data_IF_159441547612
#
_entry.id   IF_159441547612
#
_cell.length_a   1.000
_cell.length_b   1.000
_cell.length_c   1.000
_cell.angle_alpha   90.00
_cell.angle_beta   90.00
_cell.angle_gamma   90.00
#
_symmetry.space_group_name_H-M   'P 1'
#
loop_
_entity.id
_entity.type
_entity.pdbx_description
1 polymer ?
#
# COMPACT_ATOMS: atom_id res chain seq x y z
N UNK A 1 8.91 -28.99 13.05
CA UNK A 1 8.76 -27.74 12.01
C UNK A 1 7.59 -27.44 10.74
N UNK A 2 6.32 -27.00 11.04
CA UNK A 2 5.46 -27.08 10.13
C UNK A 2 5.90 -26.10 9.17
N UNK A 3 6.25 -26.19 8.36
CA UNK A 3 7.01 -25.63 7.06
C UNK A 3 5.87 -24.91 6.28
N UNK A 4 4.72 -25.70 6.22
CA UNK A 4 3.64 -24.98 5.38
C UNK A 4 2.97 -24.33 6.68
N UNK A 5 2.82 -23.81 7.62
CA UNK A 5 2.17 -22.91 8.90
C UNK A 5 3.34 -21.20 8.15
N UNK A 6 4.70 -21.78 8.59
CA UNK A 6 5.11 -20.99 8.44
C UNK A 6 5.24 -20.10 6.86
N UNK A 7 5.20 -21.32 5.51
CA UNK A 7 5.42 -20.67 4.41
C UNK A 7 3.60 -20.12 4.09
N UNK A 8 2.93 -20.53 4.48
CA UNK A 8 1.31 -19.48 4.40
C UNK A 8 1.22 -18.12 5.23
N UNK A 9 1.75 -18.07 6.54
CA UNK A 9 1.97 -16.86 7.12
C UNK A 9 3.27 -15.66 6.54
N UNK A 10 4.63 -16.58 5.61
CA UNK A 10 5.23 -15.60 5.09
C UNK A 10 4.70 -15.00 4.42
N UNK A 11 3.96 -15.86 3.09
CA UNK A 11 2.97 -15.13 1.99
C UNK A 11 2.04 -14.65 2.01
N UNK A 12 0.97 -14.45 3.54
CA UNK A 12 0.34 -13.46 4.07
C UNK A 12 1.11 -12.12 4.37
N UNK A 13 2.06 -12.24 5.08
CA UNK A 13 3.10 -10.89 5.25
C UNK A 13 3.71 -10.05 4.08
N UNK A 14 4.08 -11.19 3.53
CA UNK A 14 4.30 -10.20 2.19
C UNK A 14 4.03 -9.94 1.25
N UNK A 15 2.42 -10.44 0.74
CA UNK A 15 1.62 -9.94 0.17
C UNK A 15 1.27 -8.16 0.53
N UNK A 16 0.44 -8.57 2.18
CA UNK A 16 0.25 -7.13 2.47
C UNK A 16 1.46 -5.88 2.84
N UNK A 17 2.72 -6.26 3.02
CA UNK A 17 3.68 -5.45 2.49
C UNK A 17 3.95 -5.18 1.23
N UNK A 18 4.37 -5.88 0.06
CA UNK A 18 3.50 -5.41 -1.26
C UNK A 18 2.24 -4.50 -1.43
N UNK A 19 1.07 -4.72 -1.10
CA UNK A 19 0.45 -3.96 -1.14
C UNK A 19 0.12 -2.69 -0.68
N UNK A 20 0.93 -2.18 0.26
CA UNK A 20 1.26 -1.30 0.99
C UNK A 20 2.10 -0.24 0.55
N UNK A 21 3.47 -0.83 0.01
CA UNK A 21 4.26 -0.68 -1.31
C UNK A 21 4.19 -0.44 -2.40
N UNK A 22 2.87 -0.92 -2.86
CA UNK A 22 2.31 -0.33 -4.37
C UNK A 22 1.85 1.18 -4.17
N UNK A 23 0.69 1.49 -2.72
CA UNK A 23 -0.01 1.96 -2.97
C UNK A 23 1.24 3.53 -2.23
N UNK A 24 1.79 3.09 -1.78
CA UNK A 24 3.14 4.53 -0.90
C UNK A 24 3.23 5.31 -2.77
N UNK A 25 4.04 4.22 -3.68
CA UNK A 25 4.75 4.44 -4.72
C UNK A 25 4.08 5.22 -5.55
N UNK A 26 2.45 4.87 -5.66
CA UNK A 26 1.70 5.20 -6.55
C UNK A 26 1.52 6.88 -6.00
N UNK A 27 0.73 6.69 -5.20
CA UNK A 27 0.97 7.96 -4.20
C UNK A 27 2.37 9.10 -4.15
N UNK A 28 3.47 8.28 -3.76
CA UNK A 28 4.24 8.65 -4.07
C UNK A 28 4.58 9.69 -5.08
N UNK A 29 4.45 8.96 -6.37
CA UNK A 29 4.42 9.48 -8.04
C UNK A 29 3.47 10.18 -8.04
N UNK A 30 2.52 10.71 -7.83
CA UNK A 30 1.40 11.19 -7.94
C UNK A 30 1.76 12.57 -7.04
N UNK A 31 2.40 12.76 -6.47
CA UNK A 31 2.59 13.72 -5.06
C UNK A 31 4.11 14.87 -5.79
N UNK A 32 4.82 13.45 -6.58
CA UNK A 32 6.10 14.21 -6.88
C UNK A 32 5.72 14.65 -8.19
N UNK A 33 4.56 14.33 -8.76
CA UNK A 33 3.85 15.00 -10.45
C UNK A 33 3.27 15.76 -10.28
N UNK A 34 2.69 16.19 -9.12
CA UNK A 34 1.80 17.49 -8.61
C UNK A 34 3.00 18.57 -8.27
N UNK A 35 3.71 18.05 -7.44
CA UNK A 35 5.41 19.09 -7.29
C UNK A 35 5.97 20.26 -8.30
N UNK A 36 5.66 19.04 -9.60
CA UNK A 36 6.27 19.53 -10.50
C UNK A 36 5.38 20.65 -11.10
N UNK A 37 4.17 20.27 -11.21
CA UNK A 37 2.93 20.65 -11.89
C UNK A 37 3.07 22.15 -10.94
N UNK A 38 3.36 22.18 -9.58
CA UNK A 38 2.80 23.40 -8.80
C UNK A 38 4.12 24.24 -9.11
N UNK A 39 5.22 23.77 -9.47
CA UNK A 39 6.25 25.03 -9.88
C UNK A 39 6.17 25.03 -10.83
N UNK A 40 5.35 24.68 -12.49
CA UNK A 40 4.91 25.08 -13.43
C UNK A 40 3.97 26.41 -13.44
N UNK A 41 2.96 26.06 -12.03
CA UNK A 41 2.12 27.13 -11.97
C UNK A 41 2.83 28.19 -11.17
N UNK A 42 3.37 27.89 -10.55
CA UNK A 42 4.14 29.48 -9.85
C UNK A 42 4.68 30.30 -10.77
N UNK A 43 5.08 29.85 -11.83
CA UNK A 43 6.21 30.58 -12.79
C UNK A 43 5.45 30.46 -13.93
N UNK A 44 4.03 30.70 -13.67
CA UNK A 44 2.56 30.69 -14.97
C UNK A 44 3.54 30.30 -16.49
N UNK A 45 4.17 28.90 -16.49
CA UNK A 45 3.78 28.05 -17.44
C UNK A 45 2.95 27.20 -17.35
N UNK A 46 2.26 27.17 -18.57
CA UNK A 46 1.15 26.29 -18.90
C UNK A 46 0.32 26.28 -17.65
N UNK A 47 0.04 26.67 -16.93
CA UNK A 47 -0.81 26.86 -15.60
C UNK A 47 -2.02 26.37 -15.97
N UNK A 48 -2.64 26.65 -16.55
CA UNK A 48 -4.28 25.91 -17.23
C UNK A 48 -3.91 23.96 -17.00
N UNK A 49 -2.87 24.00 -18.26
CA UNK A 49 -2.90 22.38 -18.47
C UNK A 49 -2.72 21.79 -17.20
N UNK A 50 -1.13 22.37 -16.16
CA UNK A 50 -0.50 22.00 -15.05
C UNK A 50 -2.00 21.71 -13.86
N UNK A 51 -2.94 22.41 -13.70
CA UNK A 51 -3.89 22.61 -12.88
C UNK A 51 -4.80 21.53 -13.16
N UNK A 52 -5.15 21.29 -14.75
CA UNK A 52 -6.23 20.04 -15.02
C UNK A 52 -5.29 18.61 -14.74
N UNK A 53 -4.24 18.74 -14.96
CA UNK A 53 -3.41 17.34 -14.83
C UNK A 53 -3.15 16.86 -13.29
N UNK A 54 -3.33 17.87 -12.49
CA UNK A 54 -2.79 17.51 -11.14
C UNK A 54 -4.04 16.39 -10.75
N UNK A 55 -5.39 16.65 -10.90
CA UNK A 55 -6.80 15.65 -10.84
C UNK A 55 -6.54 14.63 -11.40
N UNK A 56 -5.86 14.26 -12.47
CA UNK A 56 -5.67 13.27 -13.38
C UNK A 56 -5.10 12.44 -12.71
N UNK A 57 -3.83 12.68 -12.09
CA UNK A 57 -3.07 11.99 -11.52
C UNK A 57 -2.98 11.57 -10.06
N UNK A 58 -4.05 11.98 -9.39
CA UNK A 58 -4.80 11.44 -8.58
C UNK A 58 -5.83 10.30 -8.81
N UNK A 59 -6.59 10.98 -9.44
CA UNK A 59 -7.31 9.82 -10.30
C UNK A 59 -6.65 8.56 -11.03
N UNK A 60 -5.74 8.45 -11.07
CA UNK A 60 -5.22 7.63 -11.91
C UNK A 60 -4.34 6.29 -10.63
N UNK A 61 -3.93 7.43 -9.71
CA UNK A 61 -2.69 6.86 -8.29
C UNK A 61 -4.02 6.04 -7.55
N UNK A 62 -5.55 6.31 -7.41
CA UNK A 62 -6.49 5.57 -6.76
C UNK A 62 -6.60 4.68 -7.71
N UNK A 63 -6.79 4.84 -9.38
CA UNK A 63 -7.64 3.81 -9.64
C UNK A 63 -7.06 2.66 -9.65
N UNK A 64 -5.56 2.52 -9.91
CA UNK A 64 -4.78 1.81 -10.11
C UNK A 64 -4.21 0.88 -8.64
N UNK A 65 -4.24 2.10 -7.46
CA UNK A 65 -4.01 1.29 -6.27
C UNK A 65 -5.34 0.56 -5.98
N UNK A 66 -6.40 0.64 -6.01
CA UNK A 66 -8.14 0.13 -6.14
C UNK A 66 -7.67 -1.59 -6.41
N UNK A 67 -7.26 -1.40 -8.05
CA UNK A 67 -7.15 -2.51 -8.84
C UNK A 67 -6.10 -3.16 -7.94
N UNK A 68 -4.94 -2.89 -7.61
CA UNK A 68 -3.88 -3.73 -7.32
C UNK A 68 -3.69 -4.18 -5.96
N UNK A 69 -4.67 -3.45 -4.94
CA UNK A 69 -5.26 -3.84 -3.50
C UNK A 69 -6.53 -4.94 -3.68
N UNK A 70 -7.21 -4.68 -4.78
CA UNK A 70 -8.06 -6.03 -4.88
C UNK A 70 -7.32 -7.23 -5.08
N UNK A 71 -6.63 -7.12 -6.11
CA UNK A 71 -5.65 -8.74 -6.96
C UNK A 71 -5.15 -9.27 -5.90
N UNK A 72 -3.96 -8.19 -4.94
CA UNK A 72 -3.02 -8.62 -3.35
C UNK A 72 -4.01 -8.94 -2.44
N UNK A 73 -5.01 -8.66 -2.49
CA UNK A 73 -5.56 -8.90 -1.04
C UNK A 73 -6.91 -10.08 -1.07
N UNK A 74 -6.82 -9.86 -2.31
CA UNK A 74 -8.34 -11.67 -2.62
C UNK A 74 -8.37 -12.65 -2.03
N UNK A 75 -7.01 -13.11 -2.01
CA UNK A 75 -7.02 -14.58 -1.39
C UNK A 75 -6.46 -14.36 0.06
N UNK A 76 -6.62 -13.47 0.63
CA UNK A 76 -6.70 -13.20 2.34
C UNK A 76 -7.50 -13.36 2.65
N UNK A 77 -7.72 -13.88 3.83
CA UNK A 77 -8.92 -13.39 4.95
C UNK A 77 -9.34 -12.68 6.16
N UNK A 78 -10.55 -11.96 5.63
CA UNK A 78 -10.54 -10.53 6.94
C UNK A 78 -9.73 -10.84 8.35
N UNK A 79 -9.69 -12.11 8.31
CA UNK A 79 -8.85 -12.60 9.97
C UNK A 79 -7.54 -12.09 9.88
N UNK A 80 -6.97 -12.89 8.92
CA UNK A 80 -5.33 -12.88 8.58
C UNK A 80 -4.81 -11.07 8.61
N UNK A 81 -5.82 -10.47 8.09
CA UNK A 81 -5.52 -9.20 7.42
C UNK A 81 -5.70 -8.11 9.18
N UNK A 82 -6.71 -8.88 9.87
CA UNK A 82 -6.76 -8.30 10.76
C UNK A 82 -5.86 -8.44 12.35
N UNK A 83 -4.87 -10.01 12.56
CA UNK A 83 -4.34 -10.30 13.37
C UNK A 83 -3.23 -9.18 13.11
N UNK A 84 -2.61 -9.19 11.56
CA UNK A 84 -1.71 -8.37 11.46
C UNK A 84 -1.98 -6.66 11.65
N UNK A 85 -2.80 -6.24 11.60
CA UNK A 85 -3.31 -4.94 11.62
C UNK A 85 -3.32 -4.98 13.52
N UNK A 86 -3.47 -5.91 14.19
CA UNK A 86 -3.47 -6.19 15.57
C UNK A 86 -1.85 -6.02 16.04
N UNK A 87 -0.81 -6.43 15.27
CA UNK A 87 0.04 -6.73 15.58
C UNK A 87 1.26 -5.18 15.18
N UNK A 88 0.83 -4.56 14.15
CA UNK A 88 1.15 -3.25 13.62
C UNK A 88 1.01 -2.53 14.79
N UNK A 89 -0.30 -2.11 15.32
CA UNK A 89 -0.37 -1.39 16.55
C UNK A 89 0.24 -1.37 17.77
N UNK A 90 0.67 -2.58 18.11
CA UNK A 90 1.35 -2.85 18.84
C UNK A 90 3.04 -2.50 18.66
N UNK A 91 3.62 -2.73 17.49
CA UNK A 91 4.84 -2.43 17.06
C UNK A 91 4.85 -0.96 17.02
N UNK A 92 4.00 -0.19 16.95
CA UNK A 92 4.14 0.86 16.57
C UNK A 92 4.99 1.48 15.52
N UNK A 93 4.58 0.43 14.17
CA UNK A 93 5.28 0.80 12.84
C UNK A 93 3.84 1.11 12.13
N UNK A 94 4.27 1.94 11.34
CA UNK A 94 3.53 2.75 9.84
C UNK A 94 3.86 1.82 8.69
N UNK A 95 4.79 1.39 8.51
CA UNK A 95 4.96 0.36 7.38
C UNK A 95 5.06 -1.12 8.10
N UNK A 96 4.68 -2.15 7.07
CA UNK A 96 5.00 -3.91 6.95
C UNK A 96 6.59 -3.61 7.24
N UNK A 97 6.72 -4.50 8.36
CA UNK A 97 7.78 -5.17 8.72
C UNK A 97 7.90 -6.44 8.25
N UNK A 98 8.38 -7.18 7.72
CA UNK A 98 8.61 -8.73 7.16
C UNK A 98 8.15 -9.63 8.20
N UNK A 99 7.60 -9.55 9.37
CA UNK A 99 7.70 -10.15 10.97
C UNK A 99 6.38 -11.33 10.73
N UNK A 100 7.29 -12.02 10.74
CA UNK A 100 5.82 -13.81 11.16
C UNK A 100 4.92 -13.07 12.10
N UNK A 101 3.75 -13.60 12.03
CA UNK A 101 3.01 -14.04 12.68
C UNK A 101 3.44 -15.03 13.58
N UNK A 102 3.27 -15.05 15.04
CA UNK A 102 3.88 -16.39 15.99
C UNK A 102 2.92 -17.54 16.11
N UNK A 103 2.95 -18.58 16.34
CA UNK A 103 2.40 -19.70 15.80
C UNK A 103 1.10 -20.03 17.12
N UNK A 104 1.19 -19.16 18.44
CA UNK A 104 0.11 -19.38 19.23
C UNK A 104 -1.11 -18.56 18.17
N UNK A 105 -1.43 -17.49 17.65
CA UNK A 105 -2.03 -16.52 17.01
C UNK A 105 -3.50 -17.20 16.09
N UNK A 106 -2.52 -18.41 15.64
CA UNK A 106 -3.15 -19.10 14.50
C UNK A 106 -4.62 -20.08 14.76
N UNK A 107 -4.44 -20.50 16.34
CA UNK A 107 -4.95 -21.73 16.69
C UNK A 107 -6.27 -21.16 17.21
N UNK A 108 -6.98 -20.05 16.91
CA UNK A 108 -8.15 -19.69 17.44
C UNK A 108 -9.15 -19.36 16.22
#
# INVERSE_FOLDING_TARGET
MDTYRWQHNNAVVTRLYYSERMVEVLFGMAATATAIDGFFISRNYFASAARARIIQYWGYAALLSGISLYVLLKPLTSHEISLNWKKRRTMGKWLWSVYHLDEEEWEV
#
